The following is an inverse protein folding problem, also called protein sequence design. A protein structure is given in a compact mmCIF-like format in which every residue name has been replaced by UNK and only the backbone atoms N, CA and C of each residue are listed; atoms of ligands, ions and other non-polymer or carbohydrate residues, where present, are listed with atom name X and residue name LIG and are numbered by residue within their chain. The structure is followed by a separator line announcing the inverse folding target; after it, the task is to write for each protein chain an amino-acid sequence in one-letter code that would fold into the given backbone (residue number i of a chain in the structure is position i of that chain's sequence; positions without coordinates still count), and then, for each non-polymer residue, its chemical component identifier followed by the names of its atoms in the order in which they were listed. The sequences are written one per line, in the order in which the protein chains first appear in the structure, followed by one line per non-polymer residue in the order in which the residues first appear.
data_IF_855293994607
#
_entry.id   IF_855293994607
#
_cell.length_a   1.000
_cell.length_b   1.000
_cell.length_c   1.000
_cell.angle_alpha   90.00
_cell.angle_beta   90.00
_cell.angle_gamma   90.00
#
_symmetry.space_group_name_H-M   'P 1'
#
loop_
_entity.id
_entity.type
_entity.pdbx_description
1 polymer ?
#
# COMPACT_ATOMS: atom_id res chain seq x y z
N UNK A 1 -34.76 65.34 -30.90
CA UNK A 1 -34.69 64.87 -29.80
C UNK A 1 -34.17 63.68 -29.57
N UNK A 2 -33.54 62.79 -29.43
CA UNK A 2 -33.58 61.32 -29.07
C UNK A 2 -32.75 61.21 -28.16
N UNK A 3 -32.87 60.87 -26.75
CA UNK A 3 -32.15 60.49 -25.37
C UNK A 3 -32.21 59.23 -25.40
N UNK A 4 -30.24 59.07 -25.74
CA UNK A 4 -29.78 57.52 -25.87
C UNK A 4 -29.99 56.65 -24.17
N UNK A 5 -30.61 56.12 -24.19
CA UNK A 5 -30.56 55.42 -22.93
C UNK A 5 -29.40 54.41 -23.13
N UNK A 6 -28.13 54.81 -21.88
CA UNK A 6 -26.63 53.98 -22.05
C UNK A 6 -26.97 52.88 -20.49
N UNK A 7 -27.18 51.44 -21.53
CA UNK A 7 -27.36 50.20 -20.53
C UNK A 7 -25.63 49.93 -19.72
N UNK A 8 -26.35 49.99 -18.30
CA UNK A 8 -24.68 49.87 -17.82
C UNK A 8 -24.92 48.30 -17.86
N UNK A 9 -23.27 47.40 -18.89
CA UNK A 9 -23.58 45.65 -17.99
C UNK A 9 -22.83 46.36 -17.13
N UNK A 10 -23.47 45.48 -15.71
CA UNK A 10 -22.90 45.17 -14.47
C UNK A 10 -22.24 43.42 -14.78
N UNK A 11 -20.80 43.56 -15.11
CA UNK A 11 -20.11 42.52 -15.35
C UNK A 11 -20.20 41.78 -13.76
N UNK A 12 -20.87 40.72 -14.25
CA UNK A 12 -20.78 39.80 -12.42
C UNK A 12 -19.46 39.09 -12.36
N UNK A 13 -18.49 38.94 -11.80
CA UNK A 13 -17.22 38.72 -11.70
C UNK A 13 -17.87 37.49 -10.72
N UNK A 14 -17.73 36.29 -10.82
CA UNK A 14 -17.90 35.43 -9.78
C UNK A 14 -16.89 34.93 -9.36
N UNK A 15 -16.50 35.74 -8.29
CA UNK A 15 -14.87 35.05 -7.59
C UNK A 15 -15.45 34.07 -6.38
N UNK A 16 -15.36 33.08 -7.16
CA UNK A 16 -15.16 31.40 -6.02
C UNK A 16 -15.00 32.01 -5.43
N UNK A 17 -15.35 32.29 -4.30
CA UNK A 17 -15.28 32.15 -2.60
C UNK A 17 -14.38 30.64 -2.58
N UNK A 18 -12.92 30.54 -2.53
CA UNK A 18 -12.28 29.85 -1.90
C UNK A 18 -12.64 29.38 -0.67
N UNK A 19 -13.25 28.95 -0.08
CA UNK A 19 -13.45 28.36 0.92
C UNK A 19 -11.73 27.66 1.91
N UNK A 20 -10.78 28.59 2.07
CA UNK A 20 -9.77 27.85 3.12
C UNK A 20 -10.58 27.19 3.86
N UNK A 21 -10.91 25.79 4.30
CA UNK A 21 -10.87 24.38 5.26
C UNK A 21 -9.75 24.74 5.84
N UNK A 22 -9.91 23.80 7.31
CA UNK A 22 -8.58 23.96 7.84
C UNK A 22 -7.76 23.59 6.94
N UNK A 23 -6.72 23.27 7.57
CA UNK A 23 -5.66 22.72 7.08
C UNK A 23 -6.03 20.95 7.90
N UNK A 24 -6.21 20.03 7.04
CA UNK A 24 -6.00 19.01 7.62
C UNK A 24 -4.97 18.00 7.89
N UNK A 25 -4.24 17.79 8.81
CA UNK A 25 -3.35 16.28 9.08
C UNK A 25 -3.35 15.35 8.18
N UNK A 26 -2.64 14.65 7.94
CA UNK A 26 -2.73 13.25 7.07
C UNK A 26 -1.81 12.55 8.16
N UNK A 27 -2.69 11.52 8.14
CA UNK A 27 -3.06 10.44 8.93
C UNK A 27 -2.25 9.05 8.70
N UNK A 28 -2.45 8.74 7.70
CA UNK A 28 -2.32 7.81 6.76
C UNK A 28 -1.77 7.93 5.06
N UNK A 29 -0.57 7.01 4.98
CA UNK A 29 -0.18 6.66 3.19
C UNK A 29 -0.30 5.65 3.07
N UNK A 30 -0.72 4.88 1.98
CA UNK A 30 -0.67 4.04 1.36
C UNK A 30 -0.24 4.09 -0.37
N UNK A 31 0.52 3.17 -0.97
CA UNK A 31 0.49 3.44 -2.37
C UNK A 31 0.42 1.76 -2.50
N UNK A 32 -0.34 1.34 -3.93
CA UNK A 32 -0.56 0.44 -4.46
C UNK A 32 0.55 0.60 -5.96
N UNK A 33 0.18 -0.40 -7.01
CA UNK A 33 0.93 -0.64 -7.93
C UNK A 33 1.26 0.72 -8.90
N UNK A 34 0.62 1.48 -9.14
CA UNK A 34 0.51 2.99 -9.71
C UNK A 34 -0.70 3.60 -9.02
N UNK A 35 -1.15 3.78 -8.11
CA UNK A 35 -1.77 4.34 -7.35
C UNK A 35 -1.68 4.86 -6.31
N UNK A 36 -1.51 5.74 -5.59
CA UNK A 36 -1.87 6.20 -3.91
C UNK A 36 -2.98 6.79 -3.12
N UNK A 37 -2.80 6.41 -1.58
CA UNK A 37 -4.34 6.91 -0.95
C UNK A 37 -3.67 7.66 -0.26
N UNK A 38 -4.55 8.87 0.57
CA UNK A 38 -4.06 9.18 1.77
C UNK A 38 -5.17 9.17 2.44
N UNK A 39 -5.17 8.95 3.89
CA UNK A 39 -6.35 9.39 5.11
C UNK A 39 -5.90 10.51 6.01
N UNK A 40 -6.87 11.51 5.77
CA UNK A 40 -6.86 13.11 6.45
C UNK A 40 -8.03 13.04 7.22
N UNK A 41 -7.40 13.77 8.65
CA UNK A 41 -8.27 13.95 9.53
C UNK A 41 -9.64 14.48 8.97
N UNK A 42 -10.41 14.30 9.69
CA UNK A 42 -11.61 14.37 9.76
C UNK A 42 -12.47 13.41 8.61
N UNK A 43 -12.08 12.39 8.58
CA UNK A 43 -12.77 11.82 7.90
C UNK A 43 -12.39 11.26 6.20
N UNK A 44 -11.18 12.79 5.87
CA UNK A 44 -11.34 12.23 4.33
C UNK A 44 -10.04 11.44 3.77
N UNK A 45 -10.93 10.74 2.69
CA UNK A 45 -10.05 10.36 1.97
C UNK A 45 -9.43 10.46 0.55
N UNK A 46 -7.70 10.42 0.02
CA UNK A 46 -7.20 11.25 -0.99
C UNK A 46 -7.13 9.86 -1.66
N UNK A 47 -7.09 9.69 -2.77
CA UNK A 47 -6.62 9.11 -3.76
C UNK A 47 -6.24 9.77 -5.23
N UNK A 48 -5.11 8.91 -5.93
CA UNK A 48 -4.66 9.59 -7.16
C UNK A 48 -3.90 8.60 -7.69
N UNK A 49 -3.40 8.55 -9.05
CA UNK A 49 -2.90 8.04 -9.64
C UNK A 49 -3.84 7.08 -10.92
N UNK A 50 -3.16 5.99 -11.50
CA UNK A 50 -4.21 5.42 -12.07
C UNK A 50 -5.94 4.71 -11.43
N UNK A 51 -6.60 4.79 -12.56
CA UNK A 51 -7.93 4.53 -12.00
C UNK A 51 -8.84 3.68 -13.00
N UNK A 52 -8.13 3.10 -14.29
CA UNK A 52 -8.19 2.05 -15.61
C UNK A 52 -9.49 0.92 -14.21
N UNK A 53 -9.14 0.61 -13.37
CA UNK A 53 -9.66 -0.78 -12.50
C UNK A 53 -10.65 -0.09 -11.58
N UNK A 54 -10.91 0.98 -11.13
CA UNK A 54 -11.77 1.89 -10.73
C UNK A 54 -10.61 1.79 -9.21
N UNK A 55 -9.66 1.60 -8.96
CA UNK A 55 -8.80 1.79 -7.66
C UNK A 55 -8.56 2.95 -6.89
N UNK A 56 -9.50 4.10 -7.29
CA UNK A 56 -9.56 5.25 -7.15
C UNK A 56 -10.20 5.21 -6.24
N UNK A 57 -11.56 4.83 -6.75
CA UNK A 57 -13.53 4.89 -6.19
C UNK A 57 -14.01 5.79 -6.25
N UNK A 58 -13.29 6.76 -7.43
CA UNK A 58 -14.04 7.96 -7.93
C UNK A 58 -15.33 7.76 -8.93
N UNK A 59 -16.20 6.43 -8.80
CA UNK A 59 -17.48 6.09 -9.89
C UNK A 59 -17.34 5.84 -11.07
N UNK A 60 -15.55 6.46 -11.49
CA UNK A 60 -15.08 5.87 -13.42
C UNK A 60 -14.06 5.43 -13.21
N UNK A 61 -13.69 5.59 -14.44
CA UNK A 61 -12.46 4.58 -14.86
C UNK A 61 -11.08 5.72 -15.09
N UNK A 62 -11.26 7.13 -14.72
CA UNK A 62 -10.05 8.11 -15.34
C UNK A 62 -9.33 7.95 -14.11
N UNK A 63 -7.99 8.07 -14.78
CA UNK A 63 -6.79 8.80 -14.03
C UNK A 63 -6.47 10.07 -13.26
N UNK A 64 -6.06 10.43 -12.02
CA UNK A 64 -6.58 11.06 -11.12
C UNK A 64 -4.64 11.76 -10.92
N UNK A 65 -4.06 12.89 -11.48
CA UNK A 65 -2.77 13.87 -11.38
C UNK A 65 -2.51 14.02 -9.92
N UNK A 66 -3.39 14.45 -9.20
CA UNK A 66 -3.44 15.09 -8.01
C UNK A 66 -4.87 14.38 -7.07
N UNK A 67 -4.14 14.59 -5.78
CA UNK A 67 -5.07 14.14 -4.73
C UNK A 67 -6.47 14.48 -4.60
N UNK A 68 -7.36 13.73 -5.02
CA UNK A 68 -8.57 13.78 -4.81
C UNK A 68 -9.67 13.12 -4.05
N UNK A 69 -10.44 13.78 -3.35
CA UNK A 69 -11.22 13.11 -2.09
C UNK A 69 -12.37 12.02 -2.93
N UNK A 70 -11.95 11.18 -2.20
CA UNK A 70 -12.99 9.80 -2.56
C UNK A 70 -14.28 10.16 -1.86
N UNK A 71 -15.26 10.96 -2.05
CA UNK A 71 -16.30 11.53 -1.35
C UNK A 71 -17.50 10.33 -1.29
N UNK A 72 -17.52 9.41 -1.95
CA UNK A 72 -18.31 7.62 -1.21
C UNK A 72 -17.88 7.63 0.12
N UNK A 73 -17.06 7.92 0.94
CA UNK A 73 -16.59 7.72 1.86
C UNK A 73 -16.81 8.67 2.82
N UNK A 74 -17.18 9.77 2.62
CA UNK A 74 -17.30 11.38 3.50
C UNK A 74 -18.37 10.96 4.86
N UNK A 75 -18.04 11.24 5.95
CA UNK A 75 -18.60 10.68 7.04
C UNK A 75 -18.97 9.16 7.75
N UNK A 76 -18.11 8.42 6.86
CA UNK A 76 -18.06 7.14 7.10
C UNK A 76 -17.19 6.46 8.13
N UNK A 77 -16.72 7.24 8.91
CA UNK A 77 -15.33 7.08 10.20
C UNK A 77 -14.02 6.60 9.83
N UNK A 78 -13.44 6.99 8.95
CA UNK A 78 -12.24 5.94 8.03
C UNK A 78 -11.00 6.26 9.06
N UNK A 79 -10.36 5.08 9.56
CA UNK A 79 -9.31 5.01 10.30
C UNK A 79 -8.30 4.37 9.93
N UNK A 80 -8.32 4.04 8.52
CA UNK A 80 -7.34 3.09 8.13
C UNK A 80 -7.59 3.01 6.48
N UNK A 81 -6.73 2.98 5.46
CA UNK A 81 -6.61 3.30 3.97
C UNK A 81 -5.47 1.99 4.04
N UNK A 82 -5.38 1.17 3.08
CA UNK A 82 -4.21 0.37 2.45
C UNK A 82 -4.95 -0.22 0.82
N UNK A 83 -3.83 0.17 -0.18
CA UNK A 83 -3.56 -0.74 -1.23
C UNK A 83 -3.13 -1.52 -1.51
N UNK A 84 -3.59 -2.27 -2.21
CA UNK A 84 -3.27 -3.32 -3.10
C UNK A 84 -2.83 -2.99 -4.02
N UNK A 85 -2.41 -4.32 -5.05
CA UNK A 85 -1.74 -3.50 -6.48
C UNK A 85 -2.54 -2.66 -7.09
N UNK A 86 -3.80 -3.22 -7.85
CA UNK A 86 -4.85 -2.43 -8.37
C UNK A 86 -6.53 -2.38 -7.70
N UNK A 87 -6.29 -2.43 -5.90
CA UNK A 87 -7.47 -2.16 -5.68
C UNK A 87 -6.74 -1.53 -4.20
N UNK A 88 -8.13 -1.06 -3.54
CA UNK A 88 -8.52 -0.36 -2.19
C UNK A 88 -9.20 -0.80 -1.26
N UNK A 89 -8.69 -0.35 0.29
CA UNK A 89 -9.37 -0.93 1.33
C UNK A 89 -9.60 -0.21 2.55
N UNK A 90 -10.77 0.12 3.39
CA UNK A 90 -10.35 1.28 3.93
C UNK A 90 -11.39 0.64 5.11
N UNK A 91 -11.43 0.90 6.58
CA UNK A 91 -12.03 0.70 7.53
C UNK A 91 -12.33 1.48 8.30
N UNK A 92 -13.92 1.42 8.37
CA UNK A 92 -14.37 2.04 9.58
C UNK A 92 -14.74 1.62 10.62
N UNK A 93 -14.23 2.11 11.88
CA UNK A 93 -14.07 1.35 13.37
C UNK A 93 -15.51 1.40 13.83
N UNK A 94 -16.30 2.74 13.93
CA UNK A 94 -17.53 2.82 14.36
C UNK A 94 -18.44 2.06 13.84
N UNK A 95 -18.55 1.82 12.42
CA UNK A 95 -19.57 1.25 11.39
C UNK A 95 -19.20 -0.43 11.70
N UNK A 96 -18.24 -0.36 12.05
CA UNK A 96 -17.41 -2.38 12.04
C UNK A 96 -17.10 -2.65 10.31
N UNK A 97 -16.85 -1.61 9.43
CA UNK A 97 -16.99 -2.13 8.10
C UNK A 97 -15.87 -2.22 7.13
N UNK A 98 -15.45 -3.53 6.64
CA UNK A 98 -14.43 -3.22 5.64
C UNK A 98 -14.72 -2.60 4.08
N UNK A 99 -14.30 -1.79 3.48
CA UNK A 99 -14.68 -1.17 2.12
C UNK A 99 -13.30 -1.41 1.01
N UNK A 100 -14.09 -2.22 -0.35
CA UNK A 100 -12.93 -2.35 -0.83
C UNK A 100 -13.99 -1.86 -2.27
N UNK A 101 -12.55 -1.98 -3.27
CA UNK A 101 -12.73 -1.52 -4.43
C UNK A 101 -11.81 -1.65 -5.49
N UNK A 102 -12.04 -1.11 -7.07
CA UNK A 102 -11.14 -1.78 -7.44
C UNK A 102 -10.81 -2.81 -8.76
N UNK A 103 -9.89 -3.63 -9.07
CA UNK A 103 -9.54 -4.98 -9.29
C UNK A 103 -10.02 -6.18 -8.65
N UNK A 104 -11.44 -6.59 -9.02
CA UNK A 104 -11.86 -7.80 -8.49
C UNK A 104 -11.73 -9.10 -9.08
N UNK A 105 -11.10 -9.37 -10.03
CA UNK A 105 -10.41 -11.02 -10.30
C UNK A 105 -10.02 -11.37 -9.37
N UNK A 106 -10.32 -12.82 -9.76
CA UNK A 106 -9.75 -13.82 -8.50
C UNK A 106 -10.73 -13.63 -7.32
N UNK A 107 -12.07 -12.14 -6.67
CA UNK A 107 -12.43 -12.33 -5.46
C UNK A 107 -11.69 -11.34 -4.68
N UNK A 108 -10.56 -10.64 -5.11
CA UNK A 108 -9.56 -9.98 -4.37
C UNK A 108 -10.51 -8.84 -3.56
N UNK A 109 -11.83 -8.42 -3.79
CA UNK A 109 -12.40 -7.62 -3.28
C UNK A 109 -13.39 -8.20 -2.60
N UNK A 110 -13.75 -9.54 -2.05
CA UNK A 110 -14.08 -10.33 -0.83
C UNK A 110 -15.76 -9.94 -0.69
N UNK A 111 -16.62 -10.18 -2.01
CA UNK A 111 -17.85 -9.78 -2.12
C UNK A 111 -18.61 -10.66 -2.72
N UNK A 112 -17.89 -11.92 -2.69
CA UNK A 112 -18.08 -12.93 -3.39
C UNK A 112 -18.68 -13.37 -4.49
N UNK A 113 -18.14 -12.83 -5.21
CA UNK A 113 -17.77 -12.40 -7.08
C UNK A 113 -16.80 -11.58 -7.29
N UNK A 114 -16.03 -11.94 -8.90
CA UNK A 114 -14.86 -11.23 -9.04
C UNK A 114 -15.02 -9.78 -10.10
N UNK A 115 -16.11 -9.45 -9.92
CA UNK A 115 -16.70 -7.75 -10.43
C UNK A 115 -16.09 -6.75 -10.20
N UNK A 116 -14.95 -6.19 -10.84
CA UNK A 116 -14.52 -4.66 -10.59
C UNK A 116 -15.60 -3.89 -9.83
N UNK A 117 -15.22 -2.91 -9.02
CA UNK A 117 -16.07 -1.98 -8.38
C UNK A 117 -15.12 -0.38 -8.93
N UNK A 118 -15.71 0.52 -8.78
CA UNK A 118 -15.14 1.77 -9.11
C UNK A 118 -15.91 2.60 -8.29
N UNK A 119 -16.11 2.86 -7.38
CA UNK A 119 -16.76 2.75 -5.98
C UNK A 119 -16.85 1.83 -4.49
N UNK A 120 -16.32 2.58 -3.50
CA UNK A 120 -15.89 1.55 -2.19
C UNK A 120 -17.27 0.96 -2.29
N UNK A 121 -17.73 -0.08 -1.52
CA UNK A 121 -18.45 -1.27 -1.41
C UNK A 121 -18.14 -1.81 0.02
N UNK A 122 -19.04 -1.94 1.22
CA UNK A 122 -18.64 -2.68 2.23
C UNK A 122 -18.65 -4.05 2.09
N UNK A 123 -17.60 -5.13 2.44
CA UNK A 123 -17.57 -6.55 2.71
C UNK A 123 -18.80 -6.87 3.94
N UNK A 124 -19.81 -7.40 3.22
CA UNK A 124 -20.69 -8.26 3.98
C UNK A 124 -20.36 -9.27 5.15
N UNK A 125 -19.20 -9.81 4.87
CA UNK A 125 -18.47 -11.29 4.93
C UNK A 125 -18.14 -10.49 6.33
N UNK A 126 -17.37 -9.80 6.37
CA UNK A 126 -16.45 -8.93 7.39
C UNK A 126 -17.30 -8.21 8.65
N UNK A 127 -19.03 -7.74 8.51
CA UNK A 127 -19.15 -6.96 9.00
C UNK A 127 -19.40 -6.84 10.52
N UNK A 128 -19.40 -5.91 11.33
CA UNK A 128 -19.23 -6.55 12.75
C UNK A 128 -18.02 -6.88 13.39
N UNK A 129 -17.26 -7.09 12.22
CA UNK A 129 -15.39 -7.56 13.23
C UNK A 129 -14.78 -6.05 13.70
N UNK A 130 -14.48 -6.27 14.84
CA UNK A 130 -13.28 -5.00 14.66
C UNK A 130 -11.85 -5.68 14.30
N UNK A 131 -11.51 -4.71 13.18
CA UNK A 131 -10.42 -4.80 12.84
C UNK A 131 -9.26 -4.59 13.20
N UNK A 132 -8.01 -5.06 13.61
CA UNK A 132 -6.80 -4.27 13.64
C UNK A 132 -6.27 -4.03 12.84
N UNK A 133 -6.17 -4.59 11.16
CA UNK A 133 -5.47 -4.45 10.44
C UNK A 133 -5.63 -5.51 9.10
N UNK A 134 -5.66 -4.54 7.73
CA UNK A 134 -5.96 -5.13 6.71
C UNK A 134 -4.50 -5.25 5.76
N UNK A 135 -4.09 -6.51 5.24
CA UNK A 135 -2.84 -6.26 4.36
C UNK A 135 -3.53 -6.58 2.56
N UNK A 136 -3.05 -6.30 1.97
CA UNK A 136 -3.45 -6.35 0.45
C UNK A 136 -2.43 -6.42 -0.92
N UNK A 137 -1.77 -7.77 -0.70
CA UNK A 137 -1.41 -8.18 -2.12
C UNK A 137 -1.54 -7.96 -3.23
N UNK A 138 -1.17 -8.56 -4.17
CA UNK A 138 -1.17 -8.66 -5.17
C UNK A 138 -2.66 -8.84 -5.44
N UNK A 139 -3.13 -10.22 -5.68
CA UNK A 139 -4.65 -10.26 -5.79
C UNK A 139 -5.12 -11.29 -4.71
N UNK A 140 -4.92 -11.00 -3.47
CA UNK A 140 -5.44 -11.61 -2.29
C UNK A 140 -5.27 -10.32 -1.17
N UNK A 141 -6.19 -10.84 -0.02
CA UNK A 141 -6.00 -9.52 1.07
C UNK A 141 -6.45 -10.83 2.35
N UNK A 142 -5.94 -9.95 3.17
CA UNK A 142 -6.13 -10.62 5.03
C UNK A 142 -6.55 -10.01 5.38
N UNK A 143 -7.30 -9.64 6.67
CA UNK A 143 -7.43 -8.89 7.96
C UNK A 143 -7.45 -9.73 9.45
N UNK A 144 -6.96 -9.04 10.07
CA UNK A 144 -6.55 -8.98 11.62
C UNK A 144 -7.16 -8.48 12.30
N UNK A 145 -8.33 -9.38 12.96
CA UNK A 145 -9.42 -9.10 13.89
C UNK A 145 -8.52 -8.65 15.40
N UNK A 146 -8.95 -7.67 16.22
CA UNK A 146 -8.18 -7.43 17.43
C UNK A 146 -8.55 -8.39 18.57
N UNK A 147 -9.04 -9.19 18.32
CA UNK A 147 -8.72 -10.87 19.11
C UNK A 147 -7.36 -11.68 18.74
N UNK A 148 -6.72 -11.18 17.27
CA UNK A 148 -5.80 -11.64 16.85
C UNK A 148 -6.09 -13.03 15.73
N UNK A 149 -7.77 -12.85 15.51
CA UNK A 149 -7.79 -14.23 14.33
C UNK A 149 -7.82 -13.78 12.72
N UNK A 150 -7.17 -14.32 11.90
CA UNK A 150 -7.00 -13.93 10.11
C UNK A 150 -7.79 -14.95 9.72
N UNK A 151 -8.70 -14.21 8.93
CA UNK A 151 -9.40 -13.99 7.27
C UNK A 151 -8.49 -13.62 6.48
N UNK A 152 -8.70 -14.63 4.83
CA UNK A 152 -7.98 -14.23 3.67
C UNK A 152 -9.14 -14.26 2.99
N UNK A 153 -8.64 -13.85 1.53
CA UNK A 153 -9.56 -14.30 0.46
C UNK A 153 -8.97 -13.61 -0.78
N UNK A 154 -9.33 -14.03 -2.17
CA UNK A 154 -8.95 -13.45 -3.30
C UNK A 154 -8.14 -14.81 -3.92
N UNK A 155 -7.32 -14.54 -4.65
CA UNK A 155 -6.02 -15.56 -5.42
C UNK A 155 -5.56 -16.72 -4.16
N UNK A 156 -5.52 -17.75 -4.91
CA UNK A 156 -5.33 -18.71 -3.98
C UNK A 156 -4.22 -19.94 -4.51
N UNK A 157 -3.57 -19.50 -5.89
CA UNK A 157 -2.90 -21.00 -6.82
C UNK A 157 -1.87 -21.32 -6.13
N UNK A 158 -1.42 -20.31 -5.42
CA UNK A 158 0.22 -20.79 -4.64
C UNK A 158 0.22 -21.20 -3.11
N UNK A 159 -1.46 -21.24 -2.93
CA UNK A 159 -1.71 -21.07 -1.77
C UNK A 159 -1.17 -20.08 -0.58
N UNK A 160 -1.31 -19.03 -0.84
CA UNK A 160 -0.94 -17.56 -0.38
C UNK A 160 -2.28 -17.19 0.79
N UNK A 161 -3.58 -17.86 0.91
CA UNK A 161 -4.50 -17.53 1.11
C UNK A 161 -4.37 -18.71 2.83
N UNK A 162 -3.31 -19.46 2.72
CA UNK A 162 -3.28 -20.12 4.03
C UNK A 162 -3.94 -21.64 4.61
N UNK A 163 -5.21 -22.03 3.54
CA UNK A 163 -5.84 -22.66 4.04
C UNK A 163 -5.89 -23.86 3.53
N UNK A 164 -4.62 -24.87 3.51
CA UNK A 164 -4.43 -26.00 2.86
C UNK A 164 -4.77 -25.97 1.57
N UNK A 165 -5.54 -25.40 0.61
CA UNK A 165 -5.83 -25.66 -0.65
C UNK A 165 -4.94 -24.98 -1.62
N UNK A 166 -5.46 -24.91 -3.21
CA UNK A 166 -5.17 -24.00 -3.78
C UNK A 166 -6.59 -23.25 -4.66
N UNK A 167 -7.47 -23.44 -3.73
CA UNK A 167 -9.02 -22.74 -4.40
C UNK A 167 -8.64 -20.82 -4.36
N UNK A 168 -8.94 -20.92 -5.12
CA UNK A 168 -9.48 -19.05 -5.10
C UNK A 168 -10.96 -18.80 -4.34
N UNK A 169 -10.53 -17.60 -3.29
CA UNK A 169 -11.53 -17.61 -2.57
C UNK A 169 -12.34 -15.98 -2.64
N UNK A 170 -13.74 -16.31 -2.82
CA UNK A 170 -14.48 -14.97 -3.48
C UNK A 170 -15.00 -14.16 -2.00
N UNK A 171 -14.96 -14.97 -0.81
CA UNK A 171 -15.11 -14.58 0.56
C UNK A 171 -14.28 -14.76 1.54
N UNK A 172 -14.11 -13.86 2.36
CA UNK A 172 -13.49 -13.82 3.26
C UNK A 172 -13.37 -15.62 4.63
N UNK A 173 -12.40 -16.44 4.55
CA UNK A 173 -12.08 -17.26 4.96
C UNK A 173 -11.09 -17.29 6.12
N UNK A 174 -11.49 -17.66 7.47
CA UNK A 174 -10.66 -18.10 8.99
C UNK A 174 -9.34 -19.02 8.43
N UNK A 175 -8.22 -18.71 8.81
CA UNK A 175 -7.20 -19.20 8.38
C UNK A 175 -7.17 -20.64 9.78
N UNK A 176 -7.52 -21.60 9.55
CA UNK A 176 -7.60 -22.18 11.01
C UNK A 176 -6.33 -22.64 11.37
N UNK A 177 -4.82 -23.07 10.57
CA UNK A 177 -4.11 -22.93 11.26
C UNK A 177 -3.38 -22.20 12.34
N UNK A 178 -4.07 -20.80 12.38
CA UNK A 178 -3.51 -20.18 13.32
C UNK A 178 -5.15 -20.25 14.80
N UNK A 179 -5.61 -21.48 14.93
CA UNK A 179 -6.82 -21.72 15.67
C UNK A 179 -6.06 -21.57 17.45
N UNK A 180 -5.74 -20.85 17.89
CA UNK A 180 -5.27 -20.71 19.16
C UNK A 180 -3.97 -19.98 19.43
N UNK A 181 -3.56 -19.53 17.99
CA UNK A 181 -2.18 -18.23 18.10
C UNK A 181 -2.64 -17.28 17.66
N UNK A 182 -2.16 -16.16 18.63
CA UNK A 182 -2.67 -14.89 18.66
C UNK A 182 -1.69 -14.31 17.55
N UNK A 183 -2.41 -13.81 16.20
CA UNK A 183 -1.43 -13.44 15.10
C UNK A 183 -1.59 -11.62 15.42
N UNK A 184 -0.68 -10.62 15.30
CA UNK A 184 -0.02 -9.06 15.49
C UNK A 184 -0.51 -8.96 14.29
N UNK A 185 -0.06 -9.07 13.62
CA UNK A 185 0.59 -8.14 11.88
C UNK A 185 0.37 -9.23 10.86
N UNK A 186 -0.25 -8.82 9.75
CA UNK A 186 0.48 -10.12 8.38
C UNK A 186 0.61 -8.65 7.45
N UNK A 187 1.12 -9.38 6.79
CA UNK A 187 1.59 -8.86 5.31
C UNK A 187 1.49 -9.81 4.12
N UNK A 188 1.20 -9.00 2.87
CA UNK A 188 1.18 -9.74 1.68
C UNK A 188 1.72 -9.65 0.42
N UNK A 189 2.55 -10.35 -0.30
CA UNK A 189 3.28 -10.28 -1.77
C UNK A 189 2.60 -9.99 -2.85
N UNK A 190 2.99 -10.82 -3.95
CA UNK A 190 2.58 -10.64 -5.02
C UNK A 190 1.60 -11.85 -5.14
N UNK A 191 2.23 -13.44 -4.51
CA UNK A 191 2.01 -14.66 -4.38
C UNK A 191 2.09 -15.22 -2.84
N UNK A 192 2.25 -14.66 -1.97
CA UNK A 192 2.88 -15.12 -0.58
C UNK A 192 2.22 -13.86 0.55
N UNK A 193 2.43 -14.45 1.80
CA UNK A 193 1.87 -14.09 2.88
C UNK A 193 2.99 -14.05 3.94
N UNK A 194 3.17 -13.07 5.17
CA UNK A 194 3.85 -13.57 6.13
C UNK A 194 2.86 -13.02 7.30
N UNK A 195 3.40 -13.33 8.73
CA UNK A 195 2.47 -12.96 9.51
C UNK A 195 3.78 -13.25 11.03
N UNK A 196 3.41 -12.35 11.91
CA UNK A 196 4.06 -12.35 13.24
C UNK A 196 3.08 -12.49 14.36
N UNK A 197 3.20 -13.13 15.11
CA UNK A 197 2.47 -13.70 16.38
C UNK A 197 2.78 -12.20 17.24
N UNK A 198 1.50 -12.43 18.40
CA UNK A 198 2.03 -11.38 19.32
C UNK A 198 3.33 -12.25 20.54
N UNK A 199 3.26 -13.65 20.55
CA UNK A 199 4.43 -14.08 20.64
C UNK A 199 6.02 -13.55 19.89
N UNK A 200 5.93 -12.77 18.87
CA UNK A 200 6.98 -12.90 18.26
C UNK A 200 7.61 -13.71 17.15
N UNK A 201 6.62 -14.67 16.74
CA UNK A 201 7.13 -15.92 15.73
C UNK A 201 6.53 -15.26 14.42
N UNK A 202 8.02 -15.89 13.77
CA UNK A 202 7.18 -15.24 12.15
C UNK A 202 6.77 -16.45 11.27
N UNK A 203 5.76 -15.98 10.52
CA UNK A 203 5.61 -17.35 9.68
C UNK A 203 5.15 -16.96 8.12
N UNK A 204 5.51 -18.08 7.42
CA UNK A 204 5.19 -17.58 5.84
C UNK A 204 4.45 -18.79 5.13
N UNK A 205 3.97 -18.39 4.10
CA UNK A 205 3.07 -18.87 3.00
C UNK A 205 3.15 -18.71 1.41
N UNK A 206 2.34 -19.09 1.03
CA UNK A 206 2.22 -19.26 -0.30
C UNK A 206 3.36 -19.47 -1.24
N UNK A 207 3.49 -19.00 -2.54
CA UNK A 207 4.77 -19.06 -2.93
C UNK A 207 5.99 -18.97 -2.57
N UNK A 208 7.22 -20.05 -3.05
CA UNK A 208 7.98 -19.18 -2.10
C UNK A 208 9.26 -19.86 -3.10
N UNK A 209 9.81 -19.84 -4.27
CA UNK A 209 10.64 -20.56 -5.29
C UNK A 209 11.47 -19.26 -5.32
N UNK A 210 11.34 -17.88 -4.82
CA UNK A 210 13.18 -17.34 -4.26
C UNK A 210 13.51 -17.20 -2.55
N UNK A 211 12.93 -18.22 -1.97
CA UNK A 211 13.11 -18.46 -0.62
C UNK A 211 12.24 -17.25 0.32
N UNK A 212 11.54 -16.34 -0.20
CA UNK A 212 10.64 -15.55 -0.14
C UNK A 212 9.40 -16.18 1.44
N UNK A 213 9.42 -16.92 1.87
CA UNK A 213 8.87 -17.50 2.74
C UNK A 213 10.09 -17.74 4.04
N UNK A 214 10.94 -17.80 3.94
CA UNK A 214 11.94 -18.16 5.05
C UNK A 214 12.07 -18.97 5.76
N UNK A 215 11.88 -20.16 4.80
CA UNK A 215 11.70 -21.49 5.26
C UNK A 215 12.83 -22.62 4.90
N UNK A 216 14.08 -21.65 4.35
CA UNK A 216 15.18 -22.61 4.20
C UNK A 216 15.08 -23.73 2.87
N UNK A 217 14.07 -23.17 1.92
CA UNK A 217 14.10 -23.59 1.00
C UNK A 217 13.21 -23.22 -0.17
N UNK A 218 12.82 -23.47 -1.51
CA UNK A 218 12.10 -22.96 -2.62
C UNK A 218 10.73 -23.25 -2.66
N UNK A 219 10.37 -23.99 -1.59
CA UNK A 219 8.89 -25.05 -1.87
C UNK A 219 7.99 -24.04 -1.49
N UNK A 220 6.71 -23.73 -2.00
CA UNK A 220 5.00 -23.01 -1.68
C UNK A 220 4.82 -24.16 -0.67
N UNK A 221 4.22 -23.08 -0.18
CA UNK A 221 3.32 -23.63 1.05
C UNK A 221 1.63 -23.33 0.70
N UNK A 222 1.05 -24.54 1.55
CA UNK A 222 -0.24 -24.15 0.96
C UNK A 222 -1.14 -23.56 2.64
N UNK A 223 -0.27 -23.80 4.11
CA UNK A 223 -0.44 -23.26 5.50
C UNK A 223 0.87 -22.57 5.35
N UNK A 224 0.32 -22.34 6.95
CA UNK A 224 1.34 -20.72 7.62
C UNK A 224 2.96 -21.98 7.79
N UNK A 225 3.54 -21.92 7.53
CA UNK A 225 5.17 -22.41 7.99
C UNK A 225 6.05 -21.69 8.73
N UNK A 226 6.01 -22.23 10.21
CA UNK A 226 6.68 -21.02 10.91
C UNK A 226 8.57 -20.74 10.48
N UNK A 227 8.93 -19.76 10.74
CA UNK A 227 9.89 -19.64 10.67
C UNK A 227 11.59 -19.65 11.38
N UNK A 228 12.09 -21.04 11.64
CA UNK A 228 12.47 -21.14 12.86
C UNK A 228 14.25 -20.53 13.42
N UNK A 229 14.78 -20.20 11.99
CA UNK A 229 15.89 -19.96 11.86
C UNK A 229 16.67 -18.31 12.67
N UNK A 230 15.64 -17.63 13.48
CA UNK A 230 15.40 -16.63 14.00
C UNK A 230 15.70 -16.93 15.67
N UNK A 231 16.22 -17.70 15.78
CA UNK A 231 16.45 -18.29 17.12
C UNK A 231 16.83 -16.99 18.34
N UNK A 232 16.26 -16.88 19.07
CA UNK A 232 16.49 -15.87 20.46
C UNK A 232 16.06 -14.69 20.33
N UNK A 233 15.86 -14.63 18.92
CA UNK A 233 14.89 -12.86 18.42
C UNK A 233 13.19 -13.23 18.33
N UNK A 234 12.73 -11.68 18.75
CA UNK A 234 11.38 -11.97 18.51
C UNK A 234 11.15 -11.08 17.38
N UNK A 235 10.28 -11.19 17.13
CA UNK A 235 9.63 -10.57 15.31
C UNK A 235 8.48 -9.59 16.17
N UNK A 236 8.31 -7.95 15.58
CA UNK A 236 7.34 -7.13 15.81
C UNK A 236 7.04 -6.81 14.98
N UNK A 237 7.45 -6.55 13.69
CA UNK A 237 7.19 -6.34 11.90
C UNK A 237 7.49 -7.38 11.19
N UNK A 238 6.34 -7.45 9.92
CA UNK A 238 6.98 -7.89 8.59
C UNK A 238 6.31 -7.00 7.79
N UNK A 239 6.74 -7.01 6.60
CA UNK A 239 6.48 -6.60 5.28
C UNK A 239 6.94 -7.06 4.41
N UNK A 240 5.73 -7.75 3.18
CA UNK A 240 7.04 -8.14 1.84
C UNK A 240 6.82 -7.34 0.91
N UNK A 241 7.82 -7.29 -0.26
CA UNK A 241 7.86 -6.38 -1.19
C UNK A 241 7.20 -7.82 -2.47
N UNK A 242 7.27 -7.78 -3.38
CA UNK A 242 6.60 -8.77 -4.76
C UNK A 242 7.23 -9.87 -4.70
N UNK A 243 8.39 -10.16 -4.47
CA UNK A 243 9.00 -11.41 -4.48
C UNK A 243 10.06 -11.62 -2.67
N UNK A 244 9.90 -10.80 -1.96
CA UNK A 244 10.78 -10.36 -1.08
C UNK A 244 9.96 -10.29 0.96
N UNK A 245 10.54 -10.90 1.50
CA UNK A 245 10.31 -9.92 2.96
C UNK A 245 10.77 -9.48 3.70
N UNK A 246 10.67 -8.79 4.59
CA UNK A 246 11.42 -7.96 5.53
C UNK A 246 10.53 -8.18 7.11
N UNK A 247 11.52 -8.52 8.31
CA UNK A 247 10.96 -8.13 8.73
C UNK A 247 12.30 -7.63 10.22
N UNK A 248 11.15 -6.79 11.09
CA UNK A 248 12.43 -6.55 12.44
C UNK A 248 12.02 -6.72 13.79
N UNK A 249 13.32 -7.11 14.02
CA UNK A 249 13.09 -7.68 15.57
C UNK A 249 12.69 -6.25 16.35
N UNK A 250 12.19 -7.15 18.18
CA UNK A 250 12.19 -6.16 19.14
C UNK A 250 13.33 -5.32 20.01
N UNK A 251 14.45 -6.14 19.29
CA UNK A 251 16.17 -5.13 19.62
C UNK A 251 16.05 -3.69 18.29
N UNK A 252 14.86 -3.75 17.08
CA UNK A 252 14.93 -2.88 16.43
C UNK A 252 16.28 -3.50 14.79
N UNK A 253 16.57 -4.26 14.82
CA UNK A 253 17.60 -5.37 13.85
C UNK A 253 16.45 -5.66 12.48
N UNK A 254 16.74 -5.35 11.44
CA UNK A 254 16.14 -5.80 10.33
C UNK A 254 16.60 -6.94 9.56
N UNK A 255 15.78 -7.71 9.37
CA UNK A 255 16.53 -9.36 8.62
C UNK A 255 15.28 -9.10 7.18
N UNK A 256 15.95 -9.50 5.93
CA UNK A 256 15.27 -9.72 4.69
C UNK A 256 15.82 -11.06 4.26
N UNK A 257 14.77 -11.63 3.61
CA UNK A 257 15.20 -12.82 2.49
C UNK A 257 14.23 -12.47 1.71
N UNK A 258 14.74 -13.59 0.76
CA UNK A 258 13.91 -13.80 -0.83
C UNK A 258 14.66 -13.54 -1.98
N UNK A 259 14.08 -12.97 -2.90
CA UNK A 259 14.84 -12.18 -4.02
C UNK A 259 15.45 -11.36 -4.34
N UNK A 260 16.44 -11.35 -4.87
CA UNK A 260 17.63 -10.23 -4.76
C UNK A 260 18.09 -9.76 -6.25
N UNK A 261 17.72 -10.23 -7.53
CA UNK A 261 18.26 -10.10 -8.02
C UNK A 261 18.04 -8.10 -8.92
N UNK A 262 17.94 -7.28 -8.02
CA UNK A 262 18.41 -5.77 -8.43
C UNK A 262 18.51 -5.40 -7.01
N UNK A 263 19.26 -6.13 -5.53
CA UNK A 263 19.58 -5.92 -4.89
C UNK A 263 18.77 -5.52 -3.56
N UNK A 264 17.29 -6.07 -3.78
CA UNK A 264 16.16 -5.87 -2.84
C UNK A 264 16.74 -5.95 -0.87
N UNK A 265 17.44 -7.02 -1.06
CA UNK A 265 18.06 -7.45 -0.13
C UNK A 265 18.33 -6.38 1.03
N UNK A 266 19.42 -5.88 0.20
CA UNK A 266 20.10 -4.72 0.78
C UNK A 266 21.81 -5.38 1.63
N UNK A 267 22.36 -6.69 1.18
CA UNK A 267 23.14 -7.38 1.83
C UNK A 267 24.31 -6.61 1.13
N UNK A 268 24.79 -5.65 0.21
CA UNK A 268 25.49 -5.94 -0.81
C UNK A 268 26.05 -6.64 -2.30
N UNK A 269 25.40 -7.32 -2.26
CA UNK A 269 25.24 -8.32 -3.23
C UNK A 269 23.89 -8.67 -3.76
N UNK A 270 23.53 -9.37 -5.22
CA UNK A 270 22.41 -9.75 -5.65
C UNK A 270 21.91 -11.21 -5.27
N UNK A 271 22.38 -11.66 -4.62
CA UNK A 271 21.81 -12.90 -3.67
C UNK A 271 20.73 -13.37 -3.07
N UNK A 272 20.06 -14.59 -3.63
CA UNK A 272 18.69 -14.91 -2.53
C UNK A 272 19.27 -15.26 -1.51
N UNK A 273 18.06 -15.14 -0.64
CA UNK A 273 18.43 -15.51 1.10
C UNK A 273 16.74 -16.46 0.94
N UNK A 274 17.23 -17.66 1.40
CA UNK A 274 16.14 -18.78 1.56
C UNK A 274 15.31 -18.75 2.99
N UNK A 275 16.39 -17.85 3.99
CA UNK A 275 15.98 -17.74 5.78
C UNK A 275 16.29 -16.14 5.88
N UNK A 276 15.82 -15.48 7.21
CA UNK A 276 15.81 -14.49 7.35
C UNK A 276 17.25 -14.18 7.42
N UNK A 277 18.44 -13.05 7.36
CA UNK A 277 19.67 -12.72 6.87
C UNK A 277 19.26 -11.30 7.81
N UNK A 278 20.04 -10.94 8.64
CA UNK A 278 20.20 -9.59 9.29
C UNK A 278 20.95 -8.42 8.16
N UNK A 279 20.46 -7.46 8.30
CA UNK A 279 21.07 -6.26 7.89
C UNK A 279 22.22 -5.78 8.43
N UNK A 280 23.45 -5.98 8.56
CA UNK A 280 24.39 -5.43 8.94
C UNK A 280 24.86 -4.17 8.64
N UNK A 281 24.43 -3.30 7.55
CA UNK A 281 24.38 -2.22 6.85
C UNK A 281 23.94 -0.88 8.01
N UNK A 282 22.55 -1.88 8.63
CA UNK A 282 22.01 -0.85 9.38
C UNK A 282 21.73 -1.20 10.69
N UNK A 283 23.05 -2.08 11.09
CA UNK A 283 23.15 -2.72 12.88
C UNK A 283 22.79 -1.24 13.63
N UNK A 284 23.42 -0.87 13.65
CA UNK A 284 24.12 0.47 14.55
C UNK A 284 22.29 1.09 14.64
N UNK A 285 21.67 1.08 13.87
CA UNK A 285 20.31 1.66 13.78
C UNK A 285 18.90 0.57 14.21
N UNK A 286 18.10 1.81 15.10
CA UNK A 286 16.68 0.80 15.49
C UNK A 286 15.64 1.18 14.50
N UNK A 287 15.34 -0.12 13.62
CA UNK A 287 14.35 0.03 12.97
C UNK A 287 13.01 0.43 13.45
N UNK A 288 12.38 1.24 13.00
CA UNK A 288 11.00 1.77 13.33
C UNK A 288 10.14 1.04 12.17
N UNK A 289 10.40 1.31 11.01
CA UNK A 289 8.96 0.90 10.60
C UNK A 289 9.96 0.32 8.74
N UNK A 290 9.17 -0.13 7.84
CA UNK A 290 9.67 -0.99 7.25
C UNK A 290 8.69 -1.04 5.93
N UNK A 291 9.23 -0.67 4.76
CA UNK A 291 8.25 -1.41 3.15
C UNK A 291 8.84 -1.68 2.44
N UNK A 292 8.06 -2.68 1.62
CA UNK A 292 8.44 -3.50 0.48
C UNK A 292 7.92 -2.89 -0.76
N UNK A 293 8.57 -2.71 -1.54
CA UNK A 293 7.74 -2.17 -3.15
C UNK A 293 7.98 -3.68 -4.26
N UNK A 294 7.61 -3.22 -5.27
CA UNK A 294 7.63 -4.35 -6.50
C UNK A 294 9.29 -4.55 -6.35
N UNK A 295 10.10 -3.98 -6.65
CA UNK A 295 11.35 -4.28 -6.59
C UNK A 295 12.48 -3.43 -5.52
N UNK A 296 12.00 -3.15 -4.97
CA UNK A 296 12.94 -2.01 -3.70
C UNK A 296 12.28 -2.04 -2.32
N UNK A 297 12.75 -1.94 -1.79
CA UNK A 297 12.96 -1.87 0.09
C UNK A 297 13.14 -0.88 0.94
N UNK A 298 12.37 -0.48 1.75
CA UNK A 298 12.62 1.44 2.45
C UNK A 298 12.79 0.38 3.57
N UNK A 299 13.45 0.96 4.71
CA UNK A 299 13.19 1.28 6.32
C UNK A 299 13.70 2.65 6.94
N UNK A 300 12.76 3.27 7.55
CA UNK A 300 12.99 3.90 8.67
C UNK A 300 13.46 3.77 10.28
N UNK A 301 14.57 4.62 10.46
CA UNK A 301 14.75 4.81 11.63
C UNK A 301 14.01 5.18 12.55
N UNK A 302 14.16 5.00 14.45
CA UNK A 302 13.43 5.61 14.89
C UNK A 302 13.65 7.05 15.30
N UNK A 303 15.33 7.69 15.20
CA UNK A 303 15.30 8.95 14.99
C UNK A 303 15.05 9.73 13.73
N UNK A 304 14.22 8.77 12.99
CA UNK A 304 13.59 9.75 11.51
C UNK A 304 14.42 10.03 10.22
N UNK A 305 14.96 9.04 10.17
CA UNK A 305 15.98 8.51 8.61
C UNK A 305 15.49 7.85 7.86
N UNK A 306 15.93 8.25 6.66
CA UNK A 306 14.93 6.88 5.76
C UNK A 306 16.20 6.28 4.97
N UNK A 307 16.07 5.25 4.89
CA UNK A 307 16.94 4.64 3.61
C UNK A 307 16.49 3.63 2.65
N UNK A 308 16.56 3.47 1.59
CA UNK A 308 15.84 2.74 0.39
C UNK A 308 17.09 1.72 -0.59
N UNK A 309 17.18 1.29 -1.05
CA UNK A 309 17.90 0.24 -1.53
C UNK A 309 16.96 -0.86 -3.07
N UNK A 310 17.57 -1.53 -3.63
CA UNK A 310 17.11 -1.79 -4.66
C UNK A 310 16.81 -1.70 -5.99
N UNK A 311 15.84 -2.18 -6.42
CA UNK A 311 15.60 -1.50 -7.75
C UNK A 311 15.08 0.63 -8.30
N UNK A 312 16.02 0.61 -9.38
CA UNK A 312 15.80 2.05 -9.10
C UNK A 312 16.10 2.72 -10.86
N UNK A 313 15.40 2.11 -11.50
CA UNK A 313 15.06 2.64 -12.83
C UNK A 313 14.30 4.11 -12.66
N UNK A 314 13.43 4.00 -12.28
CA UNK A 314 12.71 5.21 -12.11
C UNK A 314 12.41 6.02 -11.20
N UNK A 315 13.84 6.26 -10.04
CA UNK A 315 14.56 6.61 -9.07
C UNK A 315 13.37 6.21 -8.05
N UNK A 316 12.70 5.15 -7.35
CA UNK A 316 11.85 4.78 -6.27
C UNK A 316 12.72 4.79 -5.42
N UNK A 317 13.77 4.86 -5.43
CA UNK A 317 14.34 4.32 -4.19
C UNK A 317 15.20 6.09 -3.54
N UNK A 318 14.87 7.22 -4.31
CA UNK A 318 14.84 8.49 -4.14
C UNK A 318 16.33 9.07 -3.95
N UNK A 319 17.58 8.65 -3.92
CA UNK A 319 18.74 8.88 -4.02
C UNK A 319 19.31 9.95 -4.89
N UNK A 320 18.61 10.47 -5.88
CA UNK A 320 18.72 11.21 -6.99
C UNK A 320 19.43 10.58 -8.15
N UNK A 321 19.93 9.34 -8.58
CA UNK A 321 20.46 8.79 -9.65
C UNK A 321 18.49 7.36 -9.72
N UNK A 322 19.05 7.14 -11.13
CA UNK A 322 18.60 5.59 -11.34
C UNK A 322 18.89 4.69 -11.58
N UNK A 323 19.87 4.31 -11.23
CA UNK A 323 20.92 3.16 -10.75
C UNK A 323 20.61 2.24 -9.70
N UNK A 324 20.30 0.62 -9.82
CA UNK A 324 20.38 -0.19 -8.84
C UNK A 324 21.18 -0.01 -7.54
N UNK A 325 20.89 -0.16 -6.62
CA UNK A 325 21.41 -0.15 -5.26
C UNK A 325 21.07 -1.54 -4.27
N UNK A 326 22.53 -2.50 -4.31
CA UNK A 326 22.33 -3.71 -3.39
C UNK A 326 22.59 -3.41 -1.87
N UNK A 327 22.59 -1.73 -1.42
CA UNK A 327 23.19 -1.89 0.06
C UNK A 327 22.49 -0.63 0.30
N UNK A 328 21.65 -0.38 1.24
CA UNK A 328 20.80 0.59 1.94
C UNK A 328 21.85 2.31 1.78
N UNK A 329 20.88 3.08 1.38
CA UNK A 329 21.17 4.18 0.64
C UNK A 329 20.59 5.73 1.79
N UNK A 330 21.04 6.40 1.87
CA UNK A 330 20.25 7.56 2.48
C UNK A 330 19.32 8.29 1.67
N UNK A 331 18.13 8.85 2.17
CA UNK A 331 17.11 9.54 1.50
C UNK A 331 17.15 10.57 1.91
N UNK A 332 17.77 11.80 1.19
CA UNK A 332 17.51 13.40 1.54
C UNK A 332 16.57 14.37 1.44
N UNK A 333 15.71 14.38 2.55
CA UNK A 333 14.07 15.44 2.17
C UNK A 333 14.83 17.32 2.46
N UNK A 334 14.15 17.98 1.88
CA UNK A 334 14.36 19.07 1.80
C UNK A 334 14.30 19.46 3.34
N UNK A 335 14.98 20.97 4.41
CA UNK A 335 14.53 21.10 4.83
C UNK A 335 14.44 20.49 6.16
N UNK A 336 15.64 19.61 6.71
CA UNK A 336 16.08 18.55 7.84
C UNK A 336 14.74 18.10 8.21
N UNK A 337 13.63 17.56 7.78
CA UNK A 337 12.62 16.80 8.36
C UNK A 337 12.99 15.47 9.04
N UNK A 338 12.16 15.11 9.58
CA UNK A 338 11.84 13.37 10.11
C UNK A 338 10.97 12.78 9.42
N UNK A 339 11.05 11.58 8.86
CA UNK A 339 10.21 11.04 8.18
C UNK A 339 9.72 10.00 9.68
N UNK A 340 8.03 10.00 9.45
CA UNK A 340 6.98 9.12 10.37
C UNK A 340 6.77 7.96 9.86
N UNK A 341 6.21 8.55 8.38
CA UNK A 341 5.43 6.67 7.78
C UNK A 341 6.29 6.81 6.55
N UNK A 342 6.35 5.39 5.90
CA UNK A 342 6.63 5.61 4.65
C UNK A 342 5.66 4.59 3.97
N UNK A 343 5.50 4.33 2.58
CA UNK A 343 4.74 3.16 1.64
C UNK A 343 5.43 2.84 0.39
N UNK A 344 5.90 2.02 0.03
CA UNK A 344 6.16 1.70 -1.57
C UNK A 344 5.13 0.99 -2.58
N UNK A 345 5.20 1.77 -3.66
CA UNK A 345 4.03 1.12 -4.55
C UNK A 345 5.10 0.46 -5.25
N UNK A 346 4.52 -0.13 -6.77
CA UNK A 346 5.34 -1.03 -7.30
C UNK A 346 6.87 -0.21 -7.80
N UNK A 347 6.48 1.07 -8.00
CA UNK A 347 7.46 1.66 -8.66
C UNK A 347 7.63 3.61 -8.10
N UNK A 348 7.08 3.46 -7.27
CA UNK A 348 6.80 4.41 -6.85
C UNK A 348 7.19 4.11 -5.29
N UNK A 349 7.38 5.35 -4.41
CA UNK A 349 7.28 5.86 -2.62
C UNK A 349 6.88 7.32 -2.24
N UNK A 350 6.01 7.13 -1.37
CA UNK A 350 5.48 7.62 -0.65
C UNK A 350 6.56 7.86 1.06
N UNK A 351 6.21 9.26 1.21
CA UNK A 351 6.19 9.39 2.96
C UNK A 351 6.34 10.99 3.55
N UNK A 352 5.58 10.51 4.53
CA UNK A 352 5.12 11.31 5.44
C UNK A 352 6.18 12.12 6.91
N UNK A 353 6.74 13.14 5.98
CA UNK A 353 6.99 13.80 7.85
C UNK A 353 6.72 14.05 8.94
N UNK A 354 7.11 14.36 10.06
CA UNK A 354 6.50 15.15 11.12
C UNK A 354 6.37 16.95 11.22
N UNK A 355 6.34 17.13 10.00
CA UNK A 355 6.04 18.76 9.51
C UNK A 355 5.01 18.66 8.97
N UNK A 356 3.78 17.48 8.85
CA UNK A 356 2.54 17.22 8.40
C UNK A 356 3.14 17.36 6.49
N UNK A 357 4.10 16.74 5.57
CA UNK A 357 4.56 17.35 4.79
C UNK A 357 4.41 15.57 3.89
N UNK A 358 4.08 15.08 2.72
CA UNK A 358 4.08 14.36 1.95
C UNK A 358 4.53 14.68 0.78
N UNK A 359 5.73 13.35 0.75
CA UNK A 359 6.91 13.56 -0.21
C UNK A 359 6.40 11.92 -1.52
N UNK A 360 6.69 12.65 -2.77
CA UNK A 360 6.56 11.17 -3.22
C UNK A 360 7.68 11.53 -4.56
N UNK A 361 8.12 9.93 -4.81
CA UNK A 361 9.18 9.63 -5.81
C UNK A 361 9.17 8.19 -6.47
N UNK A 362 9.74 7.99 -7.93
CA UNK A 362 9.94 7.24 -8.32
C UNK A 362 8.91 7.45 -9.55
N UNK A 363 8.29 6.84 -10.13
CA UNK A 363 7.70 6.79 -11.18
C UNK A 363 6.20 7.71 -11.63
N UNK A 364 5.76 8.44 -12.36
CA UNK A 364 4.95 9.57 -12.44
C UNK A 364 4.00 9.01 -13.58
N UNK A 365 4.38 8.30 -14.52
CA UNK A 365 3.48 7.50 -15.50
C UNK A 365 1.57 7.82 -15.90
N UNK A 366 1.14 7.72 -14.52
CA UNK A 366 -0.13 7.78 -14.36
C UNK A 366 -0.83 8.59 -13.28
N UNK A 367 0.27 9.55 -13.07
CA UNK A 367 -0.11 10.76 -12.02
C UNK A 367 0.47 10.52 -10.30
N UNK A 368 1.12 9.06 -10.40
CA UNK A 368 0.72 8.22 -9.18
C UNK A 368 1.36 8.95 -8.22
N UNK A 369 2.03 10.06 -8.32
CA UNK A 369 3.30 10.83 -7.87
C UNK A 369 2.30 12.18 -6.76
N UNK A 370 0.82 12.57 -7.76
CA UNK A 370 -0.03 13.09 -7.14
C UNK A 370 0.37 14.67 -7.07
N UNK A 371 1.79 15.23 -8.16
CA UNK A 371 1.87 16.30 -8.60
C UNK A 371 1.18 17.27 -9.69
N UNK A 372 0.22 17.21 -10.20
CA UNK A 372 -0.29 17.77 -11.25
C UNK A 372 0.00 17.10 -12.75
N UNK A 373 1.20 15.94 -12.87
CA UNK A 373 1.82 16.00 -13.66
C UNK A 373 1.97 14.47 -13.98
N UNK A 374 3.05 13.78 -15.15
CA UNK A 374 3.34 12.63 -15.16
C UNK A 374 4.83 12.28 -15.00
N UNK A 375 5.57 13.50 -14.71
CA UNK A 375 7.07 13.54 -14.62
C UNK A 375 7.60 12.57 -13.52
N UNK A 376 8.19 11.52 -14.20
CA UNK A 376 9.60 10.68 -13.19
C UNK A 376 10.15 11.60 -12.21
N UNK A 377 10.14 11.13 -10.83
CA UNK A 377 11.62 11.96 -9.75
C UNK A 377 12.15 10.91 -9.01
N UNK A 378 13.22 11.38 -9.00
CA UNK A 378 14.28 10.56 -8.42
C UNK A 378 14.89 10.88 -7.02
N UNK A 379 14.01 11.55 -6.90
CA UNK A 379 14.24 12.40 -5.26
C UNK A 379 12.77 12.59 -4.71
N UNK A 380 13.06 12.91 -3.13
CA UNK A 380 11.85 13.23 -2.90
C UNK A 380 10.66 14.77 -3.37
N UNK A 381 10.29 14.55 -3.38
CA UNK A 381 9.36 16.11 -4.00
C UNK A 381 7.73 16.27 -3.46
N UNK A 382 7.69 17.23 -3.02
CA UNK A 382 6.66 17.44 -1.84
C UNK A 382 5.19 17.61 -2.74
N UNK A 383 4.30 16.88 -2.13
CA UNK A 383 3.00 16.92 -2.72
C UNK A 383 1.92 18.28 -2.06
N UNK A 384 1.97 19.13 -3.09
CA UNK A 384 2.06 20.76 -2.85
C UNK A 384 0.20 20.36 -1.88
N UNK A 385 -0.62 20.22 -2.58
CA UNK A 385 -1.99 19.69 -2.06
C UNK A 385 -2.18 19.38 -0.68
N UNK A 386 -1.30 18.15 -0.43
CA UNK A 386 -1.39 17.31 0.72
C UNK A 386 -0.79 17.90 1.81
N UNK A 387 0.45 19.05 1.90
CA UNK A 387 1.44 19.32 2.35
C UNK A 387 0.87 20.80 3.01
N UNK A 388 1.52 20.64 4.69
CA UNK A 388 1.33 21.89 5.31
C UNK A 388 2.15 23.05 4.75
N UNK A 389 3.47 22.97 4.30
CA UNK A 389 4.68 23.42 3.63
C UNK A 389 4.17 23.76 2.11
N UNK A 390 3.18 23.42 1.56
CA UNK A 390 2.90 23.53 -0.06
C UNK A 390 2.35 24.91 -0.06
N UNK A 391 3.22 25.43 -0.99
CA UNK A 391 3.13 26.81 -2.09
C UNK A 391 1.58 27.22 -1.83
N UNK A 392 1.01 26.56 -1.87
CA UNK A 392 -0.73 26.65 -2.81
C UNK A 392 -1.83 26.47 -1.75
N UNK A 393 -1.10 25.69 -0.61
CA UNK A 393 -1.87 25.83 0.80
C UNK A 393 -2.51 24.10 0.25
N UNK A 394 -3.13 23.99 1.14
CA UNK A 394 -3.78 22.39 0.86
C UNK A 394 -5.37 22.79 -0.01
N UNK A 395 -5.02 22.21 -0.84
CA UNK A 395 -6.39 22.17 -1.95
C UNK A 395 -6.48 20.98 -2.74
N UNK A 396 -7.80 20.03 -1.95
CA UNK A 396 -7.95 18.60 -2.49
C UNK A 396 -9.41 19.08 -3.42
N UNK A 397 -8.86 18.14 -4.49
CA UNK A 397 -11.02 18.43 -5.41
C UNK A 397 -11.26 17.17 -5.04
N UNK A 398 -12.75 17.42 -4.82
CA UNK A 398 -13.79 16.21 -4.70
C UNK A 398 -14.37 15.50 -5.98
N UNK A 399 -13.90 14.51 -5.59
CA UNK A 399 -15.09 13.54 -6.56
C UNK A 399 -16.62 14.29 -6.88
N UNK A 400 -16.89 13.98 -8.11
CA UNK A 400 -18.21 15.16 -8.51
C UNK A 400 -19.58 13.25 -8.59
N UNK A 401 -19.12 12.68 -7.29
CA UNK A 401 -20.19 11.15 -6.99
C UNK A 401 -21.28 12.20 -6.63
N UNK A 402 -22.22 11.72 -6.74
CA UNK A 402 -23.58 12.37 -6.04
C UNK A 402 -23.65 11.06 -4.74
N UNK A 403 -23.16 11.64 -3.56
CA UNK A 403 -23.43 10.81 -2.57
C UNK A 403 -24.97 10.75 -2.00
N UNK A 404 -25.74 9.73 -2.35
CA UNK A 404 -27.19 9.69 -1.69
C UNK A 404 -27.40 9.98 -0.26
N UNK A 405 -28.06 10.91 -0.01
CA UNK A 405 -28.26 11.53 1.34
C UNK A 405 -28.49 10.87 2.66
N UNK A 406 -27.86 9.76 2.73
CA UNK A 406 -28.04 9.00 4.45
C UNK A 406 -26.57 9.36 4.82
N UNK A 407 -26.96 10.88 5.44
CA UNK A 407 -26.03 11.34 6.32
C UNK A 407 -26.73 11.39 8.11
N UNK A 408 -26.07 10.81 8.94
CA UNK A 408 -26.27 10.52 10.16
C UNK A 408 -24.75 10.94 10.79
N UNK A 409 -24.90 12.27 11.02
CA UNK A 409 -23.70 13.04 11.74
C UNK A 409 -23.30 12.41 13.02
N UNK A 410 -21.96 11.37 13.38
CA UNK A 410 -21.32 11.32 14.00
C UNK A 410 -20.36 12.42 14.42
N UNK A 411 -19.85 12.73 15.48
CA UNK A 411 -19.03 13.74 16.06
C UNK A 411 -17.92 12.86 16.02
N UNK A 412 -16.70 13.51 15.27
CA UNK A 412 -15.25 12.69 15.48
C UNK A 412 -14.55 12.79 16.67
N UNK A 413 -14.45 11.77 17.58
CA UNK A 413 -13.08 11.73 18.25
C UNK A 413 -12.08 11.38 17.66
N UNK A 414 -11.27 12.00 18.28
CA UNK A 414 -9.81 11.78 17.79
C UNK A 414 -9.03 10.91 18.18
N UNK A 415 -9.40 9.61 17.40
CA UNK A 415 -8.61 8.38 16.98
C UNK A 415 -7.57 8.42 16.20
N UNK A 416 -6.17 8.01 17.18
CA UNK A 416 -5.03 7.77 16.38
C UNK A 416 -4.95 6.28 15.18
N UNK A 417 -4.79 6.50 14.64
CA UNK A 417 -4.81 4.76 13.73
C UNK A 417 -3.27 4.30 14.06
N UNK A 418 -3.41 3.47 14.55
CA UNK A 418 -2.01 2.52 15.61
C UNK A 418 -1.95 1.42 14.60
N UNK A 419 -2.05 1.36 12.70
CA UNK A 419 -1.67 0.13 12.13
C UNK A 419 -0.69 0.98 11.43
N UNK A 420 0.21 -0.04 11.46
CA UNK A 420 1.31 0.19 10.43
C UNK A 420 1.12 0.04 9.29
N UNK A 421 1.58 0.83 8.30
CA UNK A 421 0.85 0.50 7.20
C UNK A 421 2.02 -0.10 6.29
N UNK A 422 1.68 -1.61 6.65
CA UNK A 422 2.33 -2.51 5.76
C UNK A 422 1.82 -2.84 3.97
N UNK A 423 2.20 -1.89 3.09
CA UNK A 423 1.83 -1.73 2.22
C UNK A 423 2.61 -3.00 1.09
N UNK A 424 2.11 -3.63 0.58
CA UNK A 424 2.74 -5.19 -0.09
C UNK A 424 2.05 -4.72 -1.33
N UNK A 425 2.77 -4.62 -2.48
CA UNK A 425 3.11 -4.58 -3.65
C UNK A 425 3.39 -5.72 -4.53
N UNK A 426 2.76 -6.78 -4.60
CA UNK A 426 3.41 -6.98 -5.80
C UNK A 426 3.24 -7.35 -6.78
N UNK A 427 3.48 -7.97 -7.87
CA UNK A 427 3.12 -8.10 -9.61
C UNK A 427 2.40 -9.19 -9.74
N UNK A 428 1.15 -9.44 -10.06
CA UNK A 428 0.54 -10.38 -10.37
C UNK A 428 1.09 -11.06 -11.86
N UNK A 429 1.81 -10.77 -12.76
CA UNK A 429 2.16 -11.35 -13.76
C UNK A 429 3.17 -12.30 -13.83
N UNK A 430 3.86 -12.67 -12.69
CA UNK A 430 4.80 -13.79 -12.68
C UNK A 430 3.85 -15.14 -12.25
N UNK A 431 3.03 -14.87 -11.95
CA UNK A 431 1.81 -15.91 -12.00
C UNK A 431 1.52 -17.18 -13.18
N UNK A 432 2.14 -16.41 -14.18
CA UNK A 432 2.01 -17.80 -15.63
C UNK A 432 3.58 -18.37 -16.12
N UNK A 433 4.13 -18.77 -15.07
CA UNK A 433 5.48 -19.45 -15.77
C UNK A 433 5.58 -20.66 -14.03
N UNK A 434 5.35 -21.82 -14.44
CA UNK A 434 5.72 -22.35 -13.36
C UNK A 434 7.16 -22.42 -13.14
N UNK A 435 8.08 -21.86 -12.69
CA UNK A 435 9.40 -22.36 -12.59
C UNK A 435 10.10 -21.59 -13.70
N UNK A 436 10.00 -20.66 -14.12
CA UNK A 436 10.95 -19.48 -14.87
C UNK A 436 11.84 -18.84 -14.50
N UNK A 437 13.41 -20.07 -14.64
CA UNK A 437 14.36 -19.30 -13.97
C UNK A 437 14.63 -17.42 -15.15
N UNK A 438 14.23 -16.80 -14.43
CA UNK A 438 15.04 -15.07 -15.11
C UNK A 438 14.42 -14.67 -15.81
N UNK A 439 13.10 -15.11 -15.83
CA UNK A 439 11.98 -14.45 -17.28
C UNK A 439 11.35 -13.04 -16.63
N UNK A 440 11.78 -12.73 -16.00
CA UNK A 440 11.04 -11.60 -14.91
C UNK A 440 11.29 -10.39 -15.30
N UNK A 441 12.53 -10.07 -15.40
CA UNK A 441 13.27 -9.45 -15.89
C UNK A 441 13.18 -8.03 -16.68
N UNK A 442 12.20 -8.42 -17.40
CA UNK A 442 11.89 -7.30 -18.30
C UNK A 442 10.04 -7.84 -18.63
N UNK A 443 9.48 -7.71 -18.22
CA UNK A 443 7.79 -7.58 -18.33
C UNK A 443 7.60 -6.10 -18.96
N UNK A 444 7.26 -5.68 -20.49
CA UNK A 444 7.43 -4.62 -21.07
C UNK A 444 6.24 -4.04 -20.21
N UNK A 445 5.76 -2.71 -19.66
CA UNK A 445 4.72 -2.10 -19.01
C UNK A 445 3.27 -2.65 -19.99
N UNK A 446 3.87 -2.51 -21.32
CA UNK A 446 2.56 -3.12 -22.36
C UNK A 446 1.75 -4.55 -21.86
N UNK A 447 2.28 -5.68 -21.32
CA UNK A 447 2.23 -6.61 -20.89
C UNK A 447 1.06 -6.81 -19.74
N UNK A 448 1.08 -5.96 -19.17
CA UNK A 448 0.39 -5.84 -17.81
C UNK A 448 -1.54 -5.50 -19.00
N UNK A 449 -1.44 -5.01 -19.37
CA UNK A 449 -2.82 -4.96 -19.88
C UNK A 449 -3.39 -6.06 -21.01
N UNK A 450 -2.13 -6.86 -21.54
CA UNK A 450 -2.88 -8.28 -22.24
C UNK A 450 -3.20 -9.34 -21.36
N UNK A 451 -2.59 -9.32 -20.08
CA UNK A 451 -2.86 -10.19 -19.26
C UNK A 451 -4.17 -10.25 -18.58
N UNK A 452 -4.58 -9.02 -18.32
CA UNK A 452 -5.91 -9.08 -18.21
C UNK A 452 -7.03 -9.69 -19.02
N UNK A 453 -6.57 -9.23 -20.48
CA UNK A 453 -8.00 -9.72 -21.53
C UNK A 453 -8.03 -11.72 -21.72
N UNK A 454 -6.98 -11.98 -21.21
CA UNK A 454 -6.70 -13.51 -21.43
C UNK A 454 -7.22 -14.38 -20.18
N UNK A 455 -7.97 -13.59 -18.80
CA UNK A 455 -8.39 -14.23 -17.64
C UNK A 455 -9.94 -14.93 -17.56
N UNK A 456 -10.40 -14.82 -19.19
CA UNK A 456 -12.22 -15.13 -19.42
C UNK A 456 -12.09 -16.58 -19.66
N UNK A 457 -11.25 -17.54 -19.34
CA UNK A 457 -12.07 -18.82 -19.41
C UNK A 457 -11.78 -20.20 -18.28
#
# INVERSE_FOLDING_TARGET
MAEEAKVKQSGASSTSQEVSGPIRRVLLISAGASHSVALLSGDVVCSWGRGEDGQLGHGDAEDRFSPTQVSALDGRDIVSVTCGADHTTAYSETQMLVYSWGWGDFGRLGHGNSSDLFSPQPIKALQGLRIRQIACGDSHCLAVTMEGEVQSWGRNQNGQLGLGTTDDSLLPQKIKAFQGILVKMVAAGAEHTAAVTEDGELYGWGWGRYGNLGLGDREDRLLPGKVTTVEGEKMVQVACGWRHTISVSSSGSLYTYGWSKYGQLGHGDFEDHLTPHKLEALSDNHISQISGGWRHTMALTNDGKLYGWGWNKFGQVGVGDNVDHCSPMPVKFPQDQNVVEISCGWRHTLALTDRQNVFSWGRGTNGQLGHGDTVDRNVPKIIEALSKDGSSGQHIEASKVDVSSDKTWVSPTERYAVVPNENVHGQSAASFGGGGNGADANVPENDVKRMRIGGTI
#
